data_IF_503660106666
#
_entry.id   IF_503660106666
#
_cell.length_a   1.000
_cell.length_b   1.000
_cell.length_c   1.000
_cell.angle_alpha   90.00
_cell.angle_beta   90.00
_cell.angle_gamma   90.00
#
_symmetry.space_group_name_H-M   'P 1'
#
loop_
_entity.id
_entity.type
_entity.pdbx_description
1 polymer ?
#
# COMPACT_ATOMS: atom_id res chain seq x y z
N UNK A 1 0.65 0.47 11.22
CA UNK A 1 2.03 1.08 10.45
C UNK A 1 2.77 0.90 11.49
N UNK A 2 4.11 0.09 10.93
CA UNK A 2 5.50 -0.18 12.09
C UNK A 2 6.20 0.65 10.77
N UNK A 3 7.32 1.86 11.67
CA UNK A 3 8.20 2.57 10.85
C UNK A 3 9.45 2.26 12.12
N UNK A 4 10.25 2.68 11.45
CA UNK A 4 11.99 2.35 11.96
C UNK A 4 12.84 3.47 11.66
N UNK A 5 12.53 4.80 11.56
CA UNK A 5 13.35 6.30 11.77
C UNK A 5 15.02 5.76 12.19
N UNK A 6 15.53 5.97 11.09
CA UNK A 6 17.13 5.74 11.01
C UNK A 6 17.77 7.54 10.74
N UNK A 7 18.32 7.72 11.63
CA UNK A 7 19.44 9.26 11.56
C UNK A 7 20.26 9.28 10.60
N UNK A 8 20.56 10.23 9.40
CA UNK A 8 21.68 9.54 8.15
C UNK A 8 21.77 11.05 7.96
N UNK A 9 22.63 11.65 9.22
CA UNK A 9 23.56 13.03 9.40
C UNK A 9 21.97 13.75 9.48
N UNK A 10 22.05 15.10 8.50
CA UNK A 10 20.74 16.29 8.62
C UNK A 10 19.65 15.45 8.16
N UNK A 11 19.60 14.39 7.54
CA UNK A 11 18.56 13.44 7.24
C UNK A 11 17.66 12.69 8.07
N UNK A 12 16.41 12.08 7.56
CA UNK A 12 15.95 10.52 8.40
C UNK A 12 15.91 10.11 7.49
N UNK A 13 16.27 8.61 7.22
CA UNK A 13 15.82 7.57 6.49
C UNK A 13 14.76 6.90 7.57
N UNK A 14 13.49 6.61 6.92
CA UNK A 14 12.29 5.31 7.74
C UNK A 14 11.53 4.76 6.79
N UNK A 15 12.31 3.59 7.14
CA UNK A 15 11.82 2.49 6.57
C UNK A 15 10.30 2.17 7.38
N UNK A 16 9.23 1.81 6.74
CA UNK A 16 8.11 1.31 7.16
C UNK A 16 7.43 0.02 6.27
N UNK A 17 6.27 -0.18 7.20
CA UNK A 17 5.54 -1.76 6.90
C UNK A 17 3.87 -1.31 7.13
N UNK A 18 3.39 -1.52 6.06
CA UNK A 18 1.81 -0.72 6.26
C UNK A 18 1.26 -2.35 6.31
N UNK A 19 -0.07 -3.10 7.14
CA UNK A 19 -0.84 -3.94 6.59
C UNK A 19 -1.98 -3.18 7.17
N UNK A 20 -3.35 -3.97 6.56
CA UNK A 20 -4.91 -2.87 6.98
C UNK A 20 -6.03 -4.36 6.32
N UNK A 21 -7.02 -4.14 6.48
CA UNK A 21 -8.05 -4.81 5.60
C UNK A 21 -8.69 -3.50 5.23
N UNK A 22 -9.27 -3.74 3.76
CA UNK A 22 -9.93 -2.20 2.83
C UNK A 22 -11.07 -2.96 2.87
N UNK A 23 -11.89 -2.42 1.99
CA UNK A 23 -13.05 -2.68 1.13
C UNK A 23 -12.67 -2.33 -0.27
N UNK A 24 -12.52 -2.90 -1.24
CA UNK A 24 -12.32 -3.00 -2.38
C UNK A 24 -13.80 -2.88 -3.31
N UNK A 25 -14.56 -2.01 -4.27
CA UNK A 25 -15.59 -1.70 -4.32
C UNK A 25 -15.33 -1.74 -6.43
N UNK A 26 -15.32 -3.30 -6.63
CA UNK A 26 -15.39 -3.15 -8.34
C UNK A 26 -16.66 -2.47 -8.56
N UNK A 27 -16.10 -1.94 -9.73
CA UNK A 27 -17.43 -1.25 -10.37
C UNK A 27 -17.46 -1.34 -11.96
N UNK A 28 -18.17 -2.75 -12.53
CA UNK A 28 -17.96 -3.15 -13.32
C UNK A 28 -18.87 -2.93 -14.59
N UNK A 29 -17.88 -1.64 -16.09
CA UNK A 29 -18.74 -0.84 -16.69
C UNK A 29 -19.54 -1.96 -17.81
N UNK A 30 -19.52 -3.33 -17.76
CA UNK A 30 -20.25 -3.97 -18.52
C UNK A 30 -21.63 -4.69 -17.60
N UNK A 31 -21.74 -4.31 -16.88
CA UNK A 31 -22.82 -5.04 -16.08
C UNK A 31 -23.17 -4.32 -14.41
N UNK A 32 -24.72 -4.13 -14.13
CA UNK A 32 -25.20 -3.01 -13.45
C UNK A 32 -24.71 -3.96 -11.57
N UNK A 33 -24.25 -4.65 -11.30
CA UNK A 33 -23.69 -5.49 -10.35
C UNK A 33 -21.89 -4.87 -9.66
N UNK A 34 -22.82 -3.73 -8.93
CA UNK A 34 -21.09 -3.35 -7.98
C UNK A 34 -21.55 -3.95 -6.97
N UNK A 35 -19.97 -4.95 -6.42
CA UNK A 35 -20.21 -5.75 -5.02
C UNK A 35 -18.79 -5.14 -4.84
N UNK A 36 -18.69 -5.36 -3.04
CA UNK A 36 -18.14 -4.94 -2.23
C UNK A 36 -17.24 -6.07 -1.80
N UNK A 37 -15.87 -6.19 -1.79
CA UNK A 37 -15.29 -7.36 -1.28
C UNK A 37 -14.32 -7.17 0.03
N UNK A 38 -14.26 -7.20 1.14
CA UNK A 38 -12.73 -7.24 2.04
C UNK A 38 -11.59 -7.58 1.38
N UNK A 39 -10.80 -6.64 1.46
CA UNK A 39 -9.34 -7.06 0.61
C UNK A 39 -8.54 -6.67 1.59
N UNK A 40 -7.40 -7.86 1.65
CA UNK A 40 -6.24 -7.58 2.72
C UNK A 40 -4.99 -6.13 1.96
N UNK A 41 -4.81 -5.80 2.74
CA UNK A 41 -3.60 -4.76 1.92
C UNK A 41 -2.39 -4.56 2.54
N UNK A 42 -1.23 -5.34 2.04
CA UNK A 42 0.09 -5.22 3.00
C UNK A 42 0.81 -4.42 1.85
N UNK A 43 2.19 -3.77 2.51
CA UNK A 43 2.73 -2.63 1.91
C UNK A 43 4.15 -2.48 2.63
N UNK A 44 4.84 -2.13 1.75
CA UNK A 44 6.10 -1.79 2.11
C UNK A 44 6.70 -0.47 1.90
N UNK A 45 7.42 0.58 2.67
CA UNK A 45 8.00 1.47 2.01
C UNK A 45 8.63 2.48 2.86
N UNK A 46 9.75 3.20 1.50
CA UNK A 46 11.40 3.88 2.72
C UNK A 46 10.63 5.26 2.35
N UNK A 47 10.86 6.23 3.53
CA UNK A 47 11.01 7.49 3.36
C UNK A 47 12.13 8.19 3.99
N UNK A 48 13.20 9.06 2.52
CA UNK A 48 13.93 10.22 3.44
C UNK A 48 13.37 11.11 3.51
N UNK A 49 13.61 11.65 4.28
CA UNK A 49 13.31 13.02 4.52
C UNK A 49 14.48 14.26 4.96
N UNK A 50 14.87 14.82 4.06
CA UNK A 50 15.72 16.14 4.56
C UNK A 50 15.10 17.51 5.32
N UNK A 51 15.19 18.28 6.74
CA UNK A 51 14.34 19.05 7.29
C UNK A 51 13.07 19.14 6.50
N UNK A 52 12.56 19.94 5.70
CA UNK A 52 10.55 19.99 5.66
C UNK A 52 10.36 19.28 4.72
N UNK A 53 10.96 18.27 3.84
CA UNK A 53 11.09 17.86 2.40
C UNK A 53 11.33 16.69 2.23
N UNK A 54 10.62 15.79 2.09
CA UNK A 54 10.37 14.44 2.25
C UNK A 54 10.25 13.75 0.66
N UNK A 55 11.43 12.49 0.20
CA UNK A 55 10.96 11.62 -0.80
C UNK A 55 9.94 10.68 -0.27
N UNK A 56 8.69 9.78 -0.68
CA UNK A 56 8.17 8.49 -0.23
C UNK A 56 8.53 8.15 -2.01
N UNK A 57 8.71 6.31 -1.36
CA UNK A 57 8.34 5.38 -2.09
C UNK A 57 7.46 4.30 -1.14
N UNK A 58 6.59 3.61 -1.73
CA UNK A 58 5.84 2.68 -1.21
C UNK A 58 5.37 1.87 -2.46
N UNK A 59 5.51 0.52 -2.21
CA UNK A 59 5.01 -0.69 -2.48
C UNK A 59 4.22 -1.61 -2.01
N UNK A 60 2.72 -1.34 -2.38
CA UNK A 60 1.63 -2.21 -1.63
C UNK A 60 1.21 -3.29 -2.44
N UNK A 61 1.09 -4.46 -1.85
CA UNK A 61 0.93 -5.43 -2.56
C UNK A 61 -0.75 -5.89 -1.72
N UNK A 62 -1.65 -6.32 -2.89
CA UNK A 62 -3.40 -5.97 -2.42
C UNK A 62 -3.50 -7.86 -2.35
N UNK A 63 -3.62 -8.42 -1.41
CA UNK A 63 -4.03 -9.61 -1.44
C UNK A 63 -5.34 -9.97 -1.09
N UNK A 64 -6.35 -10.60 -2.54
CA UNK A 64 -7.62 -11.24 -2.07
C UNK A 64 -7.72 -12.36 -2.44
N UNK A 65 -8.17 -13.18 -1.31
CA UNK A 65 -8.27 -14.75 -1.42
C UNK A 65 -9.57 -14.78 -2.05
N UNK A 66 -9.71 -15.44 -3.19
CA UNK A 66 -11.02 -15.85 -3.79
C UNK A 66 -11.69 -17.16 -3.57
N UNK A 67 -12.04 -16.96 -2.39
CA UNK A 67 -12.96 -17.99 -1.66
C UNK A 67 -14.82 -18.34 -2.22
N UNK A 68 -14.48 -19.06 -3.40
CA UNK A 68 -15.67 -19.73 -4.20
C UNK A 68 -15.26 -20.42 -5.29
N UNK A 69 -16.02 -21.57 -5.93
CA UNK A 69 -15.56 -22.59 -6.58
C UNK A 69 -14.18 -23.44 -7.14
N UNK A 70 -13.60 -23.32 -5.64
CA UNK A 70 -12.14 -24.57 -5.88
C UNK A 70 -11.07 -23.73 -6.88
N UNK A 71 -10.85 -22.61 -7.36
CA UNK A 71 -10.01 -21.98 -7.81
C UNK A 71 -9.15 -21.29 -7.05
N UNK A 72 -7.68 -21.89 -6.51
CA UNK A 72 -6.99 -21.52 -5.62
C UNK A 72 -5.86 -20.29 -6.33
N UNK A 73 -6.08 -19.29 -6.86
CA UNK A 73 -5.71 -18.27 -7.78
C UNK A 73 -5.21 -17.11 -6.48
N UNK A 74 -4.13 -16.71 -5.60
CA UNK A 74 -4.16 -15.68 -5.30
C UNK A 74 -3.39 -14.76 -6.07
N UNK A 75 -4.28 -13.78 -6.50
CA UNK A 75 -3.87 -12.71 -7.49
C UNK A 75 -3.16 -11.78 -6.69
N UNK A 76 -1.88 -11.39 -6.90
CA UNK A 76 -1.16 -10.12 -6.14
C UNK A 76 -1.28 -9.29 -7.13
N UNK A 77 -1.85 -8.28 -6.58
CA UNK A 77 -1.93 -6.84 -7.90
C UNK A 77 -0.54 -5.77 -7.21
N UNK A 78 0.16 -5.74 -7.31
CA UNK A 78 1.45 -5.33 -6.30
C UNK A 78 1.39 -3.62 -7.17
N UNK A 79 0.98 -2.92 -6.74
CA UNK A 79 1.29 -1.35 -7.23
C UNK A 79 2.24 -0.84 -6.53
N UNK A 80 2.90 0.25 -6.73
CA UNK A 80 4.25 0.65 -6.59
C UNK A 80 3.96 2.73 -6.51
N UNK A 81 3.95 3.08 -5.37
CA UNK A 81 3.94 5.10 -5.75
C UNK A 81 5.33 5.36 -5.04
N UNK A 82 5.72 6.52 -5.69
CA UNK A 82 6.40 7.29 -5.36
C UNK A 82 5.92 8.79 -5.36
N UNK A 83 6.22 9.39 -4.44
CA UNK A 83 5.74 11.13 -3.76
C UNK A 83 6.81 11.66 -3.52
N UNK A 84 6.32 13.08 -3.14
CA UNK A 84 7.21 14.17 -2.47
C UNK A 84 6.35 14.56 -1.41
N UNK A 85 7.15 14.40 0.13
CA UNK A 85 6.17 14.92 1.64
C UNK A 85 6.88 16.32 1.70
N UNK A 86 6.01 17.03 2.03
CA UNK A 86 6.00 18.31 2.91
C UNK A 86 5.68 18.49 4.17
N UNK A 87 6.57 19.06 5.34
CA UNK A 87 6.15 19.39 6.91
C UNK A 87 6.07 20.20 7.42
N UNK A 88 5.05 21.19 7.35
CA UNK A 88 4.96 22.58 8.29
C UNK A 88 4.88 22.98 9.03
#
# INVERSE_FOLDING_TARGET
MLRYPIQAGSATFTPYVLGGAGAISVHQLASDSTWSKFAGNFGAGLEYRFGRVGVRAEGRDFIYTFDRYGFDKTQHDIAWQGGLTLSF
#
